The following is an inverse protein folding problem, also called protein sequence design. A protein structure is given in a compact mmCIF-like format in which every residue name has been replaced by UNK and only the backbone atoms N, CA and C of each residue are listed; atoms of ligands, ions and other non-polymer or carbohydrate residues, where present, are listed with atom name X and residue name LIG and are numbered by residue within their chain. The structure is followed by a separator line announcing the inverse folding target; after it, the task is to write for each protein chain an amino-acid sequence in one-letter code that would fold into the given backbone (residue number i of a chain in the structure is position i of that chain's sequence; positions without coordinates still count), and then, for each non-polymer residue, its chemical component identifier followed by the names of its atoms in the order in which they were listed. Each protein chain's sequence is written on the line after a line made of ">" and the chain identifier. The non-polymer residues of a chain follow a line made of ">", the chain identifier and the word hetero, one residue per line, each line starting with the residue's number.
data_IF_624074431410
#
_entry.id   IF_624074431410
#
_cell.length_a   1.000
_cell.length_b   1.000
_cell.length_c   1.000
_cell.angle_alpha   90.00
_cell.angle_beta   90.00
_cell.angle_gamma   90.00
#
_symmetry.space_group_name_H-M   'P 1'
#
loop_
_entity.id
_entity.type
_entity.pdbx_description
1 polymer ?
#
# COMPACT_ATOMS: atom_id res chain seq x y z
N UNK A 1 -14.62 7.34 3.94
CA UNK A 1 -15.29 7.85 5.27
C UNK A 1 -16.22 7.75 5.64
N UNK A 2 -18.25 8.14 4.95
CA UNK A 2 -18.84 7.33 5.09
C UNK A 2 -19.39 6.33 5.25
N UNK A 3 -18.94 5.39 4.35
CA UNK A 3 -18.82 3.55 4.16
C UNK A 3 -18.24 3.18 5.08
N UNK A 4 -16.95 3.64 5.37
CA UNK A 4 -15.96 3.12 6.55
C UNK A 4 -17.03 2.87 8.23
N UNK A 5 -17.50 4.16 8.52
CA UNK A 5 -17.99 4.60 9.71
C UNK A 5 -19.30 3.68 10.21
N UNK A 6 -19.90 3.62 8.16
CA UNK A 6 -21.41 2.96 8.67
C UNK A 6 -21.16 1.32 8.62
N UNK A 7 -19.66 1.13 8.20
CA UNK A 7 -19.22 -0.57 8.20
C UNK A 7 -18.92 -0.43 9.57
N UNK A 8 -18.26 -0.01 10.24
CA UNK A 8 -17.94 0.15 11.74
C UNK A 8 -18.85 0.32 12.77
N UNK A 9 -19.77 0.60 12.48
CA UNK A 9 -20.74 0.77 13.33
C UNK A 9 -21.87 -0.47 12.98
N UNK A 10 -22.56 -0.67 12.18
CA UNK A 10 -22.54 -2.04 11.91
C UNK A 10 -21.67 -2.80 12.33
N UNK A 11 -20.63 -3.69 12.47
CA UNK A 11 -20.38 -4.64 13.18
C UNK A 11 -19.95 -4.22 14.22
N UNK A 12 -19.14 -2.85 15.29
CA UNK A 12 -19.43 -3.25 16.18
C UNK A 12 -21.21 -3.52 16.99
N UNK A 13 -21.88 -3.12 16.23
CA UNK A 13 -23.74 -4.02 16.75
C UNK A 13 -23.68 -4.79 16.79
N UNK A 14 -23.38 -5.73 15.52
CA UNK A 14 -23.29 -7.05 15.19
C UNK A 14 -22.70 -7.56 16.27
N UNK A 15 -20.92 -7.55 16.18
CA UNK A 15 -20.46 -8.05 17.47
C UNK A 15 -20.66 -7.88 18.88
N UNK A 16 -21.35 -6.62 19.44
CA UNK A 16 -22.24 -6.08 20.36
C UNK A 16 -23.67 -7.43 20.72
N UNK A 17 -24.01 -7.30 19.61
CA UNK A 17 -25.21 -8.15 19.58
C UNK A 17 -24.83 -9.62 19.67
N UNK A 18 -24.29 -10.17 18.86
CA UNK A 18 -24.02 -11.43 19.36
C UNK A 18 -23.15 -11.92 20.99
N UNK A 19 -22.65 -10.84 21.50
CA UNK A 19 -22.21 -10.98 22.89
C UNK A 19 -23.09 -10.94 23.47
N UNK A 20 -24.08 -10.17 23.37
CA UNK A 20 -25.84 -10.10 24.04
C UNK A 20 -26.26 -11.56 24.39
N UNK A 21 -26.35 -12.20 22.75
CA UNK A 21 -26.87 -13.26 22.60
C UNK A 21 -26.36 -14.27 23.49
N UNK A 22 -24.76 -14.30 23.23
CA UNK A 22 -24.03 -15.12 24.12
C UNK A 22 -23.91 -15.34 25.73
N UNK A 23 -24.37 -13.72 26.27
CA UNK A 23 -24.27 -13.69 27.43
C UNK A 23 -26.11 -14.63 27.81
N UNK A 24 -27.40 -13.73 27.06
CA UNK A 24 -28.48 -14.67 27.45
C UNK A 24 -28.67 -16.58 27.15
N UNK A 25 -27.64 -16.91 26.55
CA UNK A 25 -27.50 -18.13 26.85
C UNK A 25 -26.64 -18.94 27.66
N UNK A 26 -25.52 -18.44 27.86
CA UNK A 26 -24.63 -18.55 28.99
C UNK A 26 -25.37 -18.20 30.33
N UNK A 27 -27.06 -17.85 30.32
CA UNK A 27 -27.29 -17.69 31.98
C UNK A 27 -27.34 -16.98 32.66
N UNK A 28 -26.47 -15.66 32.30
CA UNK A 28 -25.92 -14.84 32.68
C UNK A 28 -24.70 -15.24 33.66
N UNK A 29 -23.75 -16.03 33.27
CA UNK A 29 -22.73 -16.40 33.72
C UNK A 29 -21.59 -15.36 33.13
N UNK A 30 -21.57 -14.63 32.27
CA UNK A 30 -20.68 -14.04 31.44
C UNK A 30 -20.96 -12.50 32.06
N UNK A 31 -19.63 -11.70 32.39
CA UNK A 31 -19.73 -10.39 33.23
C UNK A 31 -20.60 -9.73 32.02
N UNK A 32 -20.92 -8.51 32.96
CA UNK A 32 -21.92 -7.34 31.59
C UNK A 32 -20.95 -6.41 31.20
N UNK A 33 -19.80 -6.80 31.20
CA UNK A 33 -18.49 -5.31 30.39
C UNK A 33 -18.21 -6.21 29.17
N UNK A 34 -18.58 -8.01 28.81
CA UNK A 34 -18.27 -8.62 27.75
C UNK A 34 -18.81 -7.74 26.03
N UNK A 35 -20.35 -7.66 26.67
CA UNK A 35 -20.88 -6.61 25.29
C UNK A 35 -19.54 -5.51 24.69
N UNK A 36 -19.66 -4.26 26.00
CA UNK A 36 -18.88 -3.20 25.64
C UNK A 36 -17.25 -3.57 25.11
N UNK A 37 -17.17 -4.68 25.90
CA UNK A 37 -15.41 -4.84 25.51
C UNK A 37 -15.63 -5.50 24.35
N UNK A 38 -16.51 -6.58 23.89
CA UNK A 38 -16.58 -7.16 22.31
C UNK A 38 -16.64 -6.26 21.71
N UNK A 39 -17.81 -5.44 21.38
CA UNK A 39 -18.24 -4.07 20.86
C UNK A 39 -16.43 -3.19 19.98
N UNK A 40 -15.88 -2.77 21.23
CA UNK A 40 -14.65 -1.90 21.59
C UNK A 40 -13.69 -2.72 20.53
N UNK A 41 -13.21 -4.35 20.97
CA UNK A 41 -12.63 -4.77 20.28
C UNK A 41 -12.75 -5.04 18.86
N UNK A 42 -14.36 -5.75 17.83
CA UNK A 42 -14.48 -5.26 16.99
C UNK A 42 -14.28 -4.06 16.21
N UNK A 43 -13.98 -2.63 17.06
CA UNK A 43 -13.83 -1.62 16.73
C UNK A 43 -12.25 -1.71 16.19
N UNK A 44 -11.35 -1.82 17.05
CA UNK A 44 -9.67 -2.22 16.76
C UNK A 44 -9.43 -3.05 15.82
N UNK A 45 -10.47 -4.31 15.63
CA UNK A 45 -9.89 -5.32 14.88
C UNK A 45 -10.41 -4.70 13.40
N UNK A 46 -10.98 -3.79 13.43
CA UNK A 46 -11.65 -3.36 12.11
C UNK A 46 -10.46 -2.25 11.34
N UNK A 47 -10.51 -1.26 12.67
CA UNK A 47 -9.30 -0.27 12.12
C UNK A 47 -7.59 -0.77 11.70
N UNK A 48 -7.14 -2.14 12.55
CA UNK A 48 -6.39 -2.55 12.02
C UNK A 48 -6.48 -3.51 10.63
N UNK A 49 -7.57 -4.22 10.55
CA UNK A 49 -7.63 -5.17 9.18
C UNK A 49 -7.87 -3.77 8.06
N UNK A 50 -8.26 -2.72 8.29
CA UNK A 50 -8.09 -1.32 7.20
C UNK A 50 -6.71 -1.32 6.85
N UNK A 51 -5.77 -1.14 8.10
CA UNK A 51 -4.66 -0.76 7.74
C UNK A 51 -4.12 -1.85 7.05
N UNK A 52 -3.87 -2.91 7.20
CA UNK A 52 -3.02 -4.75 6.34
C UNK A 52 -3.79 -4.50 4.90
N UNK A 53 -5.20 -4.67 4.74
CA UNK A 53 -5.48 -4.74 3.78
C UNK A 53 -6.03 -3.65 2.44
N UNK A 54 -5.53 -2.38 3.11
CA UNK A 54 -5.63 -1.01 2.03
C UNK A 54 -4.49 -1.34 0.99
N UNK A 55 -3.16 -1.62 1.40
CA UNK A 55 -2.44 -1.91 0.34
C UNK A 55 -2.57 -3.17 -0.88
N UNK A 56 -2.75 -4.17 -0.46
CA UNK A 56 -3.65 -5.12 -1.81
C UNK A 56 -4.67 -4.65 -2.35
N UNK A 57 -5.53 -4.21 -1.81
CA UNK A 57 -6.55 -3.65 -2.41
C UNK A 57 -6.60 -2.65 -3.37
N UNK A 58 -5.21 -1.47 -3.26
CA UNK A 58 -4.97 -0.71 -4.20
C UNK A 58 -4.24 -0.99 -5.52
N UNK A 59 -3.73 -1.99 -4.74
CA UNK A 59 -2.88 -2.77 -5.57
C UNK A 59 -3.26 -3.32 -7.36
N UNK A 60 -4.44 -4.07 -6.20
CA UNK A 60 -5.50 -5.20 -7.34
C UNK A 60 -6.27 -3.80 -8.25
N UNK A 61 -6.70 -2.68 -7.68
CA UNK A 61 -7.23 -1.98 -8.28
C UNK A 61 -6.18 -0.82 -9.41
N UNK A 62 -4.93 -0.98 -9.85
CA UNK A 62 -4.00 -0.66 -10.11
C UNK A 62 -4.12 -1.05 -11.96
N UNK A 63 -4.21 -0.35 -12.92
CA UNK A 63 -4.18 -1.33 -14.23
C UNK A 63 -2.69 -2.29 -14.74
N UNK A 64 -3.08 -3.05 -15.71
CA UNK A 64 -2.07 -4.18 -15.80
C UNK A 64 -0.56 -3.59 -15.89
N UNK A 65 -0.51 -2.34 -16.49
CA UNK A 65 0.70 -1.76 -16.96
C UNK A 65 1.42 -0.61 -15.60
N UNK A 66 0.64 -0.66 -14.69
CA UNK A 66 1.44 -0.29 -13.41
C UNK A 66 1.83 -1.41 -12.71
N UNK A 67 3.04 -1.64 -12.30
CA UNK A 67 3.65 -2.62 -11.46
C UNK A 67 4.02 -1.99 -10.37
N UNK A 68 3.80 -2.61 -8.70
CA UNK A 68 3.88 -2.02 -7.57
C UNK A 68 5.56 -2.20 -7.34
N UNK A 69 6.26 -1.48 -6.90
CA UNK A 69 8.09 -1.80 -7.44
C UNK A 69 8.50 -1.41 -6.10
N UNK A 70 8.06 -1.20 -4.87
CA UNK A 70 8.18 -1.05 -4.08
C UNK A 70 7.15 -0.65 -2.54
N UNK A 71 7.13 -1.30 -1.59
CA UNK A 71 6.56 -1.28 -0.48
C UNK A 71 6.98 -0.32 1.15
N UNK A 72 6.33 0.39 1.10
CA UNK A 72 7.32 1.60 2.32
C UNK A 72 5.93 0.69 3.71
N UNK A 73 6.87 0.12 4.57
CA UNK A 73 6.44 -0.16 5.60
C UNK A 73 6.72 0.77 6.89
N UNK A 74 5.95 1.21 7.33
CA UNK A 74 6.36 2.35 8.69
C UNK A 74 5.65 1.78 10.38
N UNK A 75 6.59 1.71 11.08
CA UNK A 75 6.21 1.42 12.42
C UNK A 75 6.08 2.70 13.62
N UNK A 76 5.12 3.10 14.24
CA UNK A 76 4.93 3.75 15.35
C UNK A 76 4.95 3.43 16.62
N UNK A 77 4.77 4.13 17.87
CA UNK A 77 4.61 4.08 18.69
C UNK A 77 3.35 3.68 19.49
N UNK A 78 2.33 4.26 18.73
CA UNK A 78 0.90 4.09 19.16
C UNK A 78 0.60 2.80 18.92
N UNK A 79 1.29 2.25 17.41
CA UNK A 79 0.71 0.55 16.90
C UNK A 79 2.07 -0.20 17.60
N UNK A 80 2.05 -0.57 18.77
CA UNK A 80 3.03 -1.40 19.38
C UNK A 80 3.31 -2.95 18.65
N UNK A 81 2.39 -3.35 17.86
CA UNK A 81 2.19 -4.76 16.71
C UNK A 81 3.02 -4.31 16.00
N UNK A 82 3.64 -2.83 15.14
CA UNK A 82 4.31 -2.49 14.06
C UNK A 82 5.41 -3.02 14.11
N UNK A 83 5.99 -3.05 15.30
CA UNK A 83 7.30 -3.19 15.23
C UNK A 83 7.84 -4.51 14.73
N UNK A 84 6.90 -5.75 15.07
CA UNK A 84 6.85 -6.87 14.34
C UNK A 84 6.72 -7.41 13.37
N UNK A 85 5.31 -6.33 12.72
CA UNK A 85 4.36 -6.81 11.59
C UNK A 85 4.58 -5.01 11.00
N UNK A 86 5.16 -4.68 10.48
CA UNK A 86 5.30 -2.96 9.72
C UNK A 86 4.13 -2.85 9.30
N UNK A 87 3.42 -2.12 9.15
CA UNK A 87 2.08 -1.12 8.49
C UNK A 87 2.41 -1.04 7.20
N UNK A 88 2.42 -1.13 5.83
CA UNK A 88 2.91 -0.55 4.23
C UNK A 88 1.68 0.94 4.37
N UNK A 89 2.47 1.87 4.64
CA UNK A 89 1.41 2.93 4.16
C UNK A 89 1.75 4.13 3.12
N UNK A 90 2.95 3.38 2.52
CA UNK A 90 3.02 3.82 1.30
C UNK A 90 3.51 2.66 0.04
N UNK A 91 2.99 2.97 -1.42
CA UNK A 91 3.09 2.11 -2.69
C UNK A 91 3.93 2.81 -3.17
N UNK A 92 5.12 2.16 -4.08
CA UNK A 92 5.80 2.94 -4.90
C UNK A 92 5.23 1.95 -5.96
N UNK A 93 4.84 2.36 -7.19
CA UNK A 93 4.75 1.87 -8.10
C UNK A 93 5.06 2.28 -9.55
N UNK A 94 5.26 1.40 -10.40
CA UNK A 94 6.17 1.99 -11.99
C UNK A 94 5.27 1.88 -13.26
N UNK A 95 5.01 3.35 -13.86
CA UNK A 95 3.94 2.81 -15.02
C UNK A 95 4.77 2.18 -16.43
N UNK A 96 4.81 1.28 -16.67
CA UNK A 96 5.41 0.36 -17.62
C UNK A 96 5.94 1.08 -18.91
N UNK A 97 4.02 1.41 -19.40
CA UNK A 97 3.83 1.93 -20.45
C UNK A 97 4.96 3.39 -20.55
N UNK A 98 5.20 4.10 -19.76
CA UNK A 98 5.67 5.07 -19.64
C UNK A 98 7.12 5.26 -19.93
N UNK A 99 8.21 4.52 -19.88
CA UNK A 99 9.34 3.80 -20.19
C UNK A 99 9.90 4.15 -21.71
N UNK A 100 10.47 5.81 -21.44
CA UNK A 100 10.47 6.01 -22.93
C UNK A 100 12.15 6.75 -22.70
N UNK A 101 13.41 6.46 -24.26
CA UNK A 101 14.09 7.20 -23.99
C UNK A 101 14.01 8.56 -24.37
N UNK A 102 15.12 9.48 -23.50
CA UNK A 102 15.06 11.24 -23.64
C UNK A 102 15.25 11.53 -25.06
N UNK A 103 14.25 11.99 -25.54
CA UNK A 103 14.79 12.38 -26.96
C UNK A 103 15.97 13.39 -26.85
N UNK A 104 16.58 13.82 -26.02
CA UNK A 104 17.61 14.75 -26.26
C UNK A 104 18.74 14.32 -25.32
N UNK A 105 19.39 12.99 -24.86
CA UNK A 105 20.07 12.45 -24.69
C UNK A 105 20.00 10.79 -24.57
N UNK A 106 20.87 10.16 -25.18
CA UNK A 106 20.92 8.62 -25.73
C UNK A 106 21.07 7.89 -24.19
N UNK A 107 21.74 8.31 -23.34
CA UNK A 107 22.14 7.73 -21.84
C UNK A 107 20.72 7.85 -21.04
N UNK A 108 19.75 8.66 -21.25
CA UNK A 108 18.63 8.84 -20.10
C UNK A 108 17.27 8.48 -20.21
N UNK A 109 17.11 7.72 -19.35
CA UNK A 109 15.38 6.87 -19.56
C UNK A 109 14.55 7.64 -18.79
N UNK A 110 13.41 7.53 -19.45
CA UNK A 110 12.90 8.29 -18.42
C UNK A 110 11.47 7.30 -18.05
N UNK A 111 11.17 7.41 -16.81
CA UNK A 111 9.71 6.56 -16.00
C UNK A 111 9.03 7.15 -15.52
N UNK A 112 7.38 7.18 -15.30
CA UNK A 112 6.66 8.02 -14.46
C UNK A 112 6.56 7.03 -13.43
N UNK A 113 6.59 7.49 -11.96
CA UNK A 113 6.48 6.91 -10.66
C UNK A 113 4.75 7.02 -9.97
N UNK A 114 4.32 6.13 -9.63
CA UNK A 114 3.06 6.83 -9.21
C UNK A 114 3.57 6.43 -7.49
N UNK A 115 3.52 7.55 -6.26
CA UNK A 115 3.67 7.50 -4.89
C UNK A 115 2.04 7.20 -4.51
N UNK A 116 1.83 6.05 -4.08
CA UNK A 116 0.53 6.28 -3.45
C UNK A 116 0.50 5.80 -1.87
N UNK A 117 0.42 7.02 -1.37
CA UNK A 117 -0.35 6.71 -0.04
C UNK A 117 -1.76 6.75 0.81
N UNK A 118 -1.72 5.96 1.74
CA UNK A 118 -3.03 5.37 2.17
C UNK A 118 -3.70 7.13 2.07
N UNK A 119 -3.52 8.29 2.79
CA UNK A 119 -4.13 8.94 3.02
C UNK A 119 -3.84 10.28 2.23
N UNK A 120 -3.68 10.10 1.37
CA UNK A 120 -2.82 11.34 0.13
C UNK A 120 -3.60 10.76 -1.53
N UNK A 121 -3.79 11.83 -1.91
CA UNK A 121 -3.62 11.80 -3.54
C UNK A 121 -2.58 11.27 -3.92
N UNK A 122 -2.81 10.27 -5.09
CA UNK A 122 -1.61 9.58 -5.57
C UNK A 122 -0.82 11.09 -6.36
N UNK A 123 0.62 11.10 -6.20
CA UNK A 123 1.53 12.05 -6.55
C UNK A 123 2.50 10.98 -8.11
N UNK A 124 2.00 11.84 -8.88
CA UNK A 124 2.77 11.02 -9.77
C UNK A 124 3.95 12.01 -10.18
N UNK A 125 5.52 11.37 -9.88
CA UNK A 125 6.58 11.85 -10.21
C UNK A 125 7.17 11.37 -11.41
N UNK A 126 8.08 12.13 -12.32
CA UNK A 126 8.75 11.48 -13.20
C UNK A 126 10.20 11.41 -13.56
N UNK A 127 10.75 10.69 -13.36
CA UNK A 127 11.76 10.23 -13.05
C UNK A 127 12.86 10.13 -14.13
N UNK A 128 14.32 10.95 -14.48
CA UNK A 128 15.08 10.35 -15.48
C UNK A 128 16.28 9.70 -14.80
N UNK A 129 16.59 8.48 -15.47
CA UNK A 129 17.68 7.41 -15.07
C UNK A 129 18.33 7.51 -15.85
N UNK A 130 20.05 7.33 -15.28
CA UNK A 130 20.89 7.66 -16.36
C UNK A 130 21.58 5.69 -16.40
N UNK A 131 21.13 5.14 -17.41
CA UNK A 131 21.46 3.83 -17.50
C UNK A 131 23.14 3.78 -18.32
N UNK A 132 23.45 4.87 -18.49
CA UNK A 132 24.95 4.53 -18.65
C UNK A 132 26.21 4.75 -18.05
N UNK A 133 25.32 5.49 -16.58
CA UNK A 133 26.04 5.70 -15.10
C UNK A 133 25.29 5.37 -14.10
N UNK A 134 24.54 4.36 -13.65
CA UNK A 134 24.11 4.12 -12.53
C UNK A 134 24.73 4.75 -11.33
N UNK A 135 24.13 5.97 -11.11
CA UNK A 135 24.52 6.62 -10.27
C UNK A 135 23.03 7.07 -9.39
N UNK A 136 22.45 6.60 -8.51
CA UNK A 136 21.76 6.39 -7.67
C UNK A 136 20.90 8.33 -7.32
N UNK A 137 20.04 9.03 -8.01
CA UNK A 137 19.80 10.01 -7.47
C UNK A 137 20.00 10.11 -6.02
N UNK A 138 20.50 11.44 -5.96
CA UNK A 138 21.22 11.25 -4.81
C UNK A 138 19.80 11.78 -3.72
N UNK A 139 19.76 10.41 -2.67
CA UNK A 139 18.20 10.64 -2.09
C UNK A 139 18.01 9.09 -1.55
N UNK A 140 17.93 8.19 -2.02
CA UNK A 140 16.91 7.22 -1.75
C UNK A 140 17.75 5.61 -1.84
N UNK A 141 17.34 4.85 -0.92
CA UNK A 141 18.56 3.63 -0.24
C UNK A 141 18.24 2.42 -1.11
N UNK A 142 18.74 1.10 -0.73
CA UNK A 142 19.31 0.11 -1.53
C UNK A 142 18.29 -0.63 -2.58
N UNK A 143 16.92 -0.30 -2.21
CA UNK A 143 15.86 -0.85 -2.79
C UNK A 143 16.31 -0.01 -4.76
N UNK A 144 16.63 1.51 -4.72
CA UNK A 144 16.69 1.63 -5.87
C UNK A 144 17.73 1.69 -7.13
N UNK A 145 18.37 0.59 -6.41
CA UNK A 145 19.36 -0.56 -7.55
C UNK A 145 18.98 -1.44 -8.68
N UNK A 146 17.76 -2.41 -7.45
CA UNK A 146 16.64 -2.94 -8.00
C UNK A 146 15.95 -2.40 -9.29
N UNK A 147 15.22 -0.83 -8.37
CA UNK A 147 14.65 -0.72 -9.44
C UNK A 147 14.96 -0.10 -11.00
N UNK A 148 16.40 0.81 -10.23
CA UNK A 148 17.31 1.12 -11.96
C UNK A 148 17.32 -0.11 -12.81
N UNK A 149 18.03 -0.99 -11.99
CA UNK A 149 17.89 -2.13 -13.40
C UNK A 149 16.85 -2.69 -13.88
N UNK A 150 15.46 -2.93 -13.34
CA UNK A 150 14.27 -3.20 -14.01
C UNK A 150 13.56 -2.41 -14.83
N UNK A 151 14.03 -0.78 -14.50
CA UNK A 151 13.77 0.61 -15.42
C UNK A 151 14.90 0.09 -16.77
N UNK A 152 15.68 0.11 -16.65
CA UNK A 152 17.18 -0.03 -17.65
C UNK A 152 16.85 -1.29 -18.54
N UNK A 153 16.70 -2.34 -18.09
CA UNK A 153 16.43 -3.45 -18.55
C UNK A 153 14.97 -3.77 -19.35
N UNK A 154 14.06 -2.62 -19.06
CA UNK A 154 12.66 -3.09 -19.92
C UNK A 154 12.65 -1.78 -20.84
N UNK A 155 13.90 -0.60 -20.67
CA UNK A 155 14.22 0.43 -21.88
C UNK A 155 15.09 -0.63 -23.15
N UNK A 156 15.44 -0.83 -22.93
CA UNK A 156 16.28 -2.24 -23.93
C UNK A 156 15.07 -3.10 -24.25
N UNK A 157 14.46 -3.25 -23.81
CA UNK A 157 13.10 -3.85 -24.63
C UNK A 157 12.83 -3.48 -25.51
N UNK A 158 12.05 -2.19 -24.75
CA UNK A 158 11.44 -1.28 -25.59
C UNK A 158 12.17 -0.41 -27.27
N UNK A 159 13.00 -0.46 -26.71
CA UNK A 159 14.21 -0.29 -27.89
C UNK A 159 14.34 -1.36 -28.93
N UNK A 160 14.22 -2.42 -28.63
CA UNK A 160 14.35 -3.66 -29.80
C UNK A 160 12.95 -3.65 -30.45
N UNK A 161 11.76 -3.33 -29.81
CA UNK A 161 10.62 -3.62 -30.07
C UNK A 161 10.16 -2.67 -31.37
N UNK A 162 11.03 -1.19 -31.42
CA UNK A 162 10.79 -0.19 -32.55
C UNK A 162 11.08 0.07 -33.71
N UNK A 163 12.47 -1.43 -33.99
CA UNK A 163 12.65 -1.65 -35.54
C UNK A 163 12.43 -2.86 -35.94
N UNK A 164 10.93 -3.56 -35.80
CA UNK A 164 10.30 -4.60 -36.90
C UNK A 164 9.18 -3.95 -37.12
#
# INVERSE_FOLDING_TARGET
>A
MLFELVAAITLALGIGGLAYGLRRISGGRLPKTVIPVAAALALVAFAIWGDYSWASRTASALPARVVVVDELGESNVWRPWSYLFPVTERLVALDEGSVRPEANDSGLVRADLYFIERRQAARKSTISVDCASPRSPAGETAADGRLIQAICDKAASSAGTQND
#
